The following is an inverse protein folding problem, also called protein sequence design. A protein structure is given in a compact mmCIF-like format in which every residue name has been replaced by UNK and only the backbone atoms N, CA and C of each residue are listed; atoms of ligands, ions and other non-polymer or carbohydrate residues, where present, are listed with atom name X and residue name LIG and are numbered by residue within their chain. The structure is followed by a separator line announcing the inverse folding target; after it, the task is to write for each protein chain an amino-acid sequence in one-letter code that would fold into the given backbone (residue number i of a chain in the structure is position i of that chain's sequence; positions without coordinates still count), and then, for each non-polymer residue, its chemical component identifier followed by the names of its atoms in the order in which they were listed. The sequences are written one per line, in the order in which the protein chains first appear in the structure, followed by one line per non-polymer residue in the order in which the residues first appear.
data_IF_194210213441
#
_entry.id   IF_194210213441
#
_cell.length_a   1.000
_cell.length_b   1.000
_cell.length_c   1.000
_cell.angle_alpha   90.00
_cell.angle_beta   90.00
_cell.angle_gamma   90.00
#
_symmetry.space_group_name_H-M   'P 1'
#
loop_
_entity.id
_entity.type
_entity.pdbx_description
1 polymer ?
#
# COMPACT_ATOMS: atom_id res chain seq x y z
N UNK A 1 -21.00 -66.96 9.16
CA UNK A 1 -21.79 -65.17 9.14
C UNK A 1 -20.74 -63.99 8.87
N UNK A 2 -20.70 -63.63 8.04
CA UNK A 2 -19.91 -62.20 7.43
C UNK A 2 -21.07 -61.46 7.81
N UNK A 3 -20.90 -60.03 8.47
CA UNK A 3 -21.38 -58.73 8.14
C UNK A 3 -21.64 -57.91 9.62
N UNK A 4 -20.43 -56.87 9.60
CA UNK A 4 -20.87 -55.54 10.35
C UNK A 4 -20.39 -55.14 9.05
N UNK A 5 -21.31 -53.70 8.51
CA UNK A 5 -20.77 -53.26 7.48
C UNK A 5 -20.09 -51.82 7.87
N UNK A 6 -19.26 -51.64 6.85
CA UNK A 6 -18.32 -50.20 6.70
C UNK A 6 -19.41 -49.00 6.15
N UNK A 7 -19.88 -48.74 7.23
CA UNK A 7 -20.70 -47.58 7.23
C UNK A 7 -21.03 -46.72 8.57
N UNK A 8 -19.57 -45.58 8.56
CA UNK A 8 -19.55 -44.24 9.07
C UNK A 8 -18.96 -43.51 8.35
N UNK A 9 -19.22 -43.40 7.47
CA UNK A 9 -18.48 -42.22 6.51
C UNK A 9 -19.79 -41.06 6.83
N UNK A 10 -19.30 -40.18 7.91
CA UNK A 10 -19.68 -39.05 8.47
C UNK A 10 -19.69 -37.77 7.12
N UNK A 11 -20.75 -37.97 6.34
CA UNK A 11 -21.02 -36.80 5.76
C UNK A 11 -21.59 -35.56 6.44
N UNK A 12 -20.71 -34.60 6.31
CA UNK A 12 -21.19 -33.72 6.92
C UNK A 12 -22.05 -32.72 5.38
N UNK A 13 -22.61 -31.93 6.40
CA UNK A 13 -24.00 -31.24 5.86
C UNK A 13 -23.38 -30.40 4.40
N UNK A 14 -24.09 -30.26 3.40
CA UNK A 14 -23.58 -29.16 2.72
C UNK A 14 -23.59 -27.28 3.04
N UNK A 15 -24.65 -27.45 4.19
CA UNK A 15 -24.47 -26.42 4.73
C UNK A 15 -23.07 -26.54 5.36
N UNK A 16 -22.55 -27.09 6.35
CA UNK A 16 -21.40 -27.18 7.29
C UNK A 16 -19.72 -27.06 5.99
N UNK A 17 -20.66 -27.60 5.15
CA UNK A 17 -19.23 -27.34 4.03
C UNK A 17 -18.92 -25.98 3.39
N UNK A 18 -19.45 -25.18 3.14
CA UNK A 18 -19.46 -24.18 3.04
C UNK A 18 -19.40 -22.68 3.97
N UNK A 19 -19.80 -23.20 5.23
CA UNK A 19 -18.95 -22.29 6.37
C UNK A 19 -17.59 -22.91 6.95
N UNK A 20 -16.92 -23.77 6.50
CA UNK A 20 -15.94 -24.10 6.74
C UNK A 20 -14.84 -24.01 5.31
N UNK A 21 -15.28 -23.34 4.03
CA UNK A 21 -14.60 -22.61 2.76
C UNK A 21 -14.75 -21.17 2.77
N UNK A 22 -15.64 -20.26 3.77
CA UNK A 22 -16.09 -19.34 4.13
C UNK A 22 -14.93 -18.51 4.92
N UNK A 23 -14.85 -19.35 6.05
CA UNK A 23 -14.07 -18.99 7.03
C UNK A 23 -12.50 -19.12 6.71
N UNK A 24 -11.91 -17.67 6.54
CA UNK A 24 -10.68 -18.14 6.52
C UNK A 24 -9.33 -18.60 7.28
N UNK A 25 -9.17 -19.91 6.84
CA UNK A 25 -8.23 -21.06 7.62
C UNK A 25 -7.32 -20.25 8.27
N UNK A 26 -6.82 -19.27 8.09
CA UNK A 26 -5.27 -18.70 8.59
C UNK A 26 -5.23 -18.46 10.02
N UNK A 27 -5.48 -18.98 10.73
CA UNK A 27 -5.43 -19.59 12.36
C UNK A 27 -4.13 -18.45 12.36
N UNK A 28 -4.47 -17.66 14.07
CA UNK A 28 -3.82 -16.49 14.09
C UNK A 28 -2.42 -17.04 14.27
N UNK A 29 -2.16 -18.26 14.85
CA UNK A 29 -0.70 -19.47 14.62
C UNK A 29 -0.01 -18.84 13.17
N UNK A 30 -0.31 -18.88 12.19
CA UNK A 30 0.06 -18.46 10.69
C UNK A 30 0.41 -17.36 10.53
N UNK A 31 -0.53 -16.29 11.28
CA UNK A 31 -0.39 -15.39 11.09
C UNK A 31 0.52 -14.71 11.61
N UNK A 32 1.03 -14.89 13.14
CA UNK A 32 1.67 -15.07 14.18
C UNK A 32 3.27 -15.20 13.14
N UNK A 33 3.02 -16.54 12.94
CA UNK A 33 4.75 -17.10 12.22
C UNK A 33 4.86 -16.43 10.81
N UNK A 34 4.08 -15.96 9.80
CA UNK A 34 4.29 -15.14 8.81
C UNK A 34 5.17 -13.75 9.56
N UNK A 35 4.32 -12.88 10.05
CA UNK A 35 4.68 -12.23 10.55
C UNK A 35 6.42 -11.88 11.39
N UNK A 36 6.33 -13.05 12.16
CA UNK A 36 7.99 -13.70 12.89
C UNK A 36 9.02 -13.80 11.84
N UNK A 37 8.71 -14.44 10.48
CA UNK A 37 9.14 -14.65 9.68
C UNK A 37 9.60 -13.32 8.47
N UNK A 38 8.81 -11.70 8.81
CA UNK A 38 9.00 -11.33 7.76
C UNK A 38 9.64 -9.99 8.67
N UNK A 39 9.43 -10.51 10.21
CA UNK A 39 10.39 -10.04 11.21
C UNK A 39 12.00 -10.34 11.08
N UNK A 40 12.14 -11.70 10.37
CA UNK A 40 13.42 -12.07 10.22
C UNK A 40 13.71 -11.52 9.25
N UNK A 41 13.40 -11.62 8.29
CA UNK A 41 14.14 -10.49 6.82
C UNK A 41 14.15 -9.12 6.74
N UNK A 42 13.29 -8.84 7.25
CA UNK A 42 13.08 -7.11 7.28
C UNK A 42 13.34 -6.38 8.60
N UNK A 43 13.01 -6.95 9.71
CA UNK A 43 13.88 -6.60 11.13
C UNK A 43 12.34 -6.04 11.73
N UNK A 44 12.28 -5.64 13.05
CA UNK A 44 11.30 -4.75 13.65
C UNK A 44 10.77 -3.71 13.36
N UNK A 45 9.15 -3.69 12.76
CA UNK A 45 9.03 -2.41 12.14
C UNK A 45 9.55 -1.16 13.28
N UNK A 46 9.86 0.04 12.83
CA UNK A 46 10.21 1.07 13.47
C UNK A 46 8.87 1.43 14.54
N UNK A 47 8.54 1.24 15.59
CA UNK A 47 7.73 2.35 16.37
C UNK A 47 7.94 3.50 16.82
N UNK A 48 7.20 4.51 16.38
CA UNK A 48 7.38 5.85 16.98
C UNK A 48 6.54 6.77 16.22
N UNK A 49 6.17 8.20 16.27
CA UNK A 49 4.71 8.73 15.80
C UNK A 49 5.32 9.14 14.62
N UNK A 50 6.24 9.02 13.90
CA UNK A 50 6.78 9.51 12.48
C UNK A 50 7.09 8.09 12.01
N UNK A 51 7.01 6.83 12.46
CA UNK A 51 7.53 5.46 11.94
C UNK A 51 6.66 5.21 10.50
N UNK A 52 5.51 5.05 11.09
CA UNK A 52 4.43 5.14 10.06
C UNK A 52 4.58 5.86 8.53
N UNK A 53 4.85 6.64 8.57
CA UNK A 53 5.51 7.62 7.30
C UNK A 53 6.06 7.11 6.26
N UNK A 54 6.07 7.00 4.75
CA UNK A 54 7.33 6.58 4.17
C UNK A 54 8.40 8.33 3.89
N UNK A 55 8.18 9.03 4.24
CA UNK A 55 9.14 9.96 4.72
C UNK A 55 9.46 10.55 5.62
N UNK A 56 11.19 11.10 5.96
CA UNK A 56 11.65 11.68 7.23
C UNK A 56 10.77 12.91 7.40
N UNK A 57 10.38 13.00 8.41
CA UNK A 57 10.11 14.74 9.34
C UNK A 57 11.14 15.47 9.99
N UNK A 58 11.68 14.40 10.91
CA UNK A 58 12.75 14.56 11.73
C UNK A 58 13.74 14.18 11.38
N UNK A 59 15.08 15.11 11.98
CA UNK A 59 16.64 14.47 11.94
C UNK A 59 16.88 14.91 10.09
N UNK A 60 16.66 15.57 9.35
CA UNK A 60 17.33 15.82 7.90
C UNK A 60 18.11 16.85 8.00
N UNK A 61 19.33 16.16 7.54
CA UNK A 61 20.67 16.54 7.58
C UNK A 61 20.76 17.79 6.47
N UNK A 62 20.03 18.20 5.25
CA UNK A 62 20.49 19.26 4.64
C UNK A 62 19.26 19.73 4.36
N UNK A 63 18.38 19.46 4.07
CA UNK A 63 16.54 20.44 3.75
C UNK A 63 16.01 20.13 4.50
N UNK A 64 15.37 21.18 5.07
CA UNK A 64 14.21 21.75 6.09
C UNK A 64 13.27 21.10 5.92
N UNK A 65 12.21 20.23 6.55
CA UNK A 65 11.17 18.99 6.14
C UNK A 65 9.98 20.41 5.27
N UNK A 66 10.53 21.48 6.04
CA UNK A 66 9.32 22.38 5.30
C UNK A 66 9.41 22.86 3.96
N UNK A 67 10.18 23.26 3.36
CA UNK A 67 11.31 23.56 2.19
C UNK A 67 10.83 22.54 1.34
N UNK A 68 11.09 20.83 1.83
CA UNK A 68 10.74 19.74 1.14
C UNK A 68 9.11 19.54 0.88
N UNK A 69 8.13 19.41 1.56
CA UNK A 69 7.36 19.74 1.66
C UNK A 69 6.58 20.72 0.63
N UNK A 70 6.66 22.07 1.27
CA UNK A 70 5.77 23.07 -0.05
C UNK A 70 7.04 22.82 -1.40
N UNK A 71 8.38 22.46 -1.16
CA UNK A 71 8.66 22.64 -3.05
C UNK A 71 8.33 21.34 -3.80
N UNK A 72 8.01 20.01 -2.80
CA UNK A 72 6.89 19.38 -3.95
C UNK A 72 5.54 19.47 -3.91
N UNK A 73 4.64 20.38 -3.26
CA UNK A 73 3.69 20.73 -3.69
C UNK A 73 3.38 22.02 -4.01
N UNK A 74 4.27 23.21 -4.77
CA UNK A 74 4.45 23.89 -5.40
C UNK A 74 5.09 23.45 -6.79
N UNK A 75 5.32 22.67 -6.67
CA UNK A 75 6.55 22.43 -7.98
C UNK A 75 4.83 21.51 -8.72
N UNK A 76 4.22 20.74 -8.37
CA UNK A 76 3.06 19.87 -8.85
C UNK A 76 1.81 20.59 -9.25
N UNK A 77 1.63 21.85 -7.91
CA UNK A 77 1.04 22.95 -8.50
C UNK A 77 0.87 24.07 -9.46
N UNK A 78 2.75 23.81 -9.73
CA UNK A 78 3.23 24.90 -10.74
C UNK A 78 3.29 24.42 -12.51
N UNK A 79 2.98 23.01 -12.07
CA UNK A 79 3.78 22.03 -13.31
C UNK A 79 2.02 22.75 -14.36
N UNK A 80 0.61 21.96 -14.16
CA UNK A 80 0.13 22.93 -15.49
C UNK A 80 -0.05 24.76 -16.40
N UNK A 81 0.96 25.62 -14.93
CA UNK A 81 0.98 26.73 -15.56
C UNK A 81 2.62 26.53 -16.18
N UNK A 82 3.29 25.86 -16.18
CA UNK A 82 4.85 25.63 -17.01
C UNK A 82 4.45 24.92 -17.87
N UNK A 83 3.74 24.18 -18.11
CA UNK A 83 3.46 23.05 -19.31
C UNK A 83 2.72 23.91 -20.13
N UNK A 84 1.62 24.72 -20.32
CA UNK A 84 1.04 25.71 -20.50
C UNK A 84 1.91 26.97 -21.60
N UNK A 85 2.76 27.20 -20.42
CA UNK A 85 3.95 28.11 -20.90
C UNK A 85 4.42 27.94 -22.11
N UNK A 86 4.67 26.44 -21.75
CA UNK A 86 5.52 25.45 -22.90
C UNK A 86 4.76 26.12 -24.34
N UNK A 87 3.67 25.50 -23.89
CA UNK A 87 2.51 25.64 -25.56
C UNK A 87 2.39 26.49 -25.69
N UNK A 88 2.25 27.70 -25.21
CA UNK A 88 2.31 28.87 -25.75
C UNK A 88 3.67 29.63 -26.21
N UNK A 89 4.44 29.02 -26.00
CA UNK A 89 5.79 29.53 -26.41
C UNK A 89 6.22 28.77 -27.75
N UNK A 90 5.46 27.48 -28.03
CA UNK A 90 5.99 26.87 -28.83
C UNK A 90 4.58 27.60 -30.06
N UNK A 91 3.50 27.62 -29.40
CA UNK A 91 2.74 28.67 -30.42
C UNK A 91 2.74 29.35 -31.11
N UNK A 92 3.98 30.28 -30.66
CA UNK A 92 4.28 31.73 -30.87
C UNK A 92 3.54 32.74 -29.98
N UNK A 93 2.91 32.40 -29.43
CA UNK A 93 1.83 33.24 -28.74
C UNK A 93 2.38 34.07 -27.80
N UNK A 94 4.18 34.21 -27.52
CA UNK A 94 4.87 35.54 -26.84
C UNK A 94 5.24 36.13 -28.01
N UNK A 95 5.12 36.13 -29.36
CA UNK A 95 5.80 36.99 -30.23
C UNK A 95 4.41 37.66 -31.48
N UNK A 96 3.22 37.24 -31.00
CA UNK A 96 2.43 38.08 -31.43
C UNK A 96 2.27 39.28 -31.20
N UNK A 97 2.27 39.77 -32.36
CA UNK A 97 2.32 41.53 -32.55
C UNK A 97 0.81 41.98 -32.00
N UNK A 98 0.40 43.03 -30.90
CA UNK A 98 -0.76 42.94 -31.21
C UNK A 98 -0.95 44.27 -32.11
N UNK A 99 -2.11 43.78 -33.16
CA UNK A 99 -2.76 44.34 -33.79
C UNK A 99 -4.04 45.22 -33.52
#
# INVERSE_FOLDING_TARGET
MFTRSILQRVTKTPAQQLTASIIPKRSLQVSAKLMSDMNQIYGHPQEGVYSNLPFKVKNRKFIPFSVWYWGVMGFFFAFPFLTSTWQIYKSGGFNAKEE
#
